data_IF_446716266743
#
_entry.id   IF_446716266743
#
_cell.length_a   1.000
_cell.length_b   1.000
_cell.length_c   1.000
_cell.angle_alpha   90.00
_cell.angle_beta   90.00
_cell.angle_gamma   90.00
#
_symmetry.space_group_name_H-M   'P 1'
#
loop_
_entity.id
_entity.type
_entity.pdbx_description
1 polymer ?
#
# COMPACT_ATOMS: atom_id res chain seq x y z
N UNK A 1 0.65 -30.13 -6.92
CA UNK A 1 -0.45 -30.29 -7.85
C UNK A 1 -1.04 -28.48 -7.81
N UNK A 2 -0.47 -28.12 -6.80
CA UNK A 2 -1.12 -26.50 -6.73
C UNK A 2 -0.27 -25.87 -8.23
N UNK A 3 1.35 -26.03 -7.40
CA UNK A 3 1.92 -25.15 -8.73
C UNK A 3 2.29 -25.73 -9.56
N UNK A 4 1.26 -26.91 -10.39
CA UNK A 4 1.42 -27.18 -11.84
C UNK A 4 -0.13 -26.40 -12.26
N UNK A 5 -1.24 -26.12 -11.10
CA UNK A 5 -2.53 -25.60 -11.45
C UNK A 5 -1.98 -24.08 -11.89
N UNK A 6 -1.37 -23.03 -11.12
CA UNK A 6 -1.23 -22.13 -11.36
C UNK A 6 0.07 -22.09 -12.54
N UNK A 7 0.77 -22.49 -13.02
CA UNK A 7 1.94 -22.38 -13.59
C UNK A 7 0.91 -22.43 -15.19
N UNK A 8 -0.61 -23.36 -15.57
CA UNK A 8 -1.22 -23.20 -16.62
C UNK A 8 -1.67 -21.43 -16.66
N UNK A 9 -1.84 -20.55 -16.06
CA UNK A 9 -1.86 -18.91 -15.81
C UNK A 9 -0.77 -18.45 -16.13
N UNK A 10 -0.02 -18.98 -16.22
CA UNK A 10 1.79 -18.60 -16.31
C UNK A 10 2.17 -17.67 -14.58
N UNK A 11 1.61 -18.32 -13.72
CA UNK A 11 2.30 -17.74 -12.35
C UNK A 11 3.17 -19.17 -11.83
N UNK A 12 4.24 -18.15 -10.94
CA UNK A 12 5.29 -19.28 -10.26
C UNK A 12 5.16 -18.71 -8.63
N UNK A 13 4.93 -19.44 -7.76
CA UNK A 13 5.34 -19.49 -6.76
C UNK A 13 6.60 -18.11 -6.31
N UNK A 14 6.19 -17.31 -5.73
CA UNK A 14 7.19 -16.56 -5.19
C UNK A 14 8.26 -16.93 -3.93
N UNK A 15 9.77 -17.31 -4.75
CA UNK A 15 10.46 -17.97 -3.67
C UNK A 15 10.63 -16.85 -2.43
N UNK A 16 11.29 -17.41 -1.11
CA UNK A 16 11.88 -16.52 -0.28
C UNK A 16 13.47 -15.78 -0.76
N UNK A 17 13.38 -14.88 -0.45
CA UNK A 17 14.77 -14.27 -0.51
C UNK A 17 15.50 -14.42 0.65
N UNK A 18 17.22 -13.85 0.52
CA UNK A 18 17.71 -13.79 1.66
C UNK A 18 17.67 -11.99 1.80
N UNK A 19 17.78 -11.71 3.25
CA UNK A 19 18.07 -10.67 3.97
C UNK A 19 19.38 -10.42 3.94
N UNK A 20 19.42 -8.32 3.76
CA UNK A 20 20.82 -7.78 3.96
C UNK A 20 21.37 -6.68 4.86
N UNK A 21 22.40 -7.01 5.44
CA UNK A 21 22.65 -5.55 6.14
C UNK A 21 24.14 -5.38 4.68
N UNK A 22 23.66 -3.94 5.20
CA UNK A 22 24.61 -2.79 4.14
C UNK A 22 25.33 -1.77 4.75
N UNK A 23 26.76 -2.07 4.21
CA UNK A 23 27.26 -0.83 4.97
C UNK A 23 27.93 -0.87 6.47
N UNK A 24 28.42 -2.22 6.46
CA UNK A 24 28.14 -2.73 8.20
C UNK A 24 29.53 -1.94 8.44
N UNK A 25 29.88 -1.27 9.09
CA UNK A 25 30.89 -0.82 10.00
C UNK A 25 31.65 -1.86 11.13
N UNK A 26 32.68 -1.79 10.02
CA UNK A 26 33.84 -3.06 11.01
C UNK A 26 34.98 -2.30 11.44
N UNK A 27 35.46 -2.73 12.72
CA UNK A 27 36.65 -1.97 13.35
C UNK A 27 37.43 -3.23 13.71
N UNK A 28 38.73 -2.68 13.92
CA UNK A 28 39.45 -3.68 14.16
C UNK A 28 41.29 -3.20 14.07
N UNK A 29 42.22 -4.35 13.79
CA UNK A 29 43.69 -3.46 13.61
C UNK A 29 43.99 -3.47 12.26
N UNK A 30 44.38 -2.20 12.01
CA UNK A 30 44.76 -1.67 10.70
C UNK A 30 45.33 -3.21 9.59
N UNK A 31 44.74 -3.25 8.57
CA UNK A 31 45.30 -4.23 7.35
C UNK A 31 45.06 -5.62 7.60
N UNK A 32 44.26 -5.69 8.93
CA UNK A 32 43.32 -7.45 9.05
C UNK A 32 42.84 -7.62 7.97
N UNK A 33 42.66 -8.68 7.29
CA UNK A 33 41.83 -9.39 6.76
C UNK A 33 40.88 -10.09 7.28
N UNK A 34 39.64 -9.64 6.44
CA UNK A 34 38.18 -10.84 6.72
C UNK A 34 38.05 -11.58 5.71
N UNK A 35 38.25 -12.75 5.73
CA UNK A 35 37.49 -13.83 4.32
C UNK A 35 35.99 -13.57 4.57
N UNK A 36 35.44 -13.46 2.98
CA UNK A 36 34.20 -13.75 2.93
C UNK A 36 33.60 -15.42 3.71
N UNK A 37 32.07 -15.70 4.00
CA UNK A 37 31.61 -16.27 4.38
C UNK A 37 32.17 -16.18 6.04
N UNK A 38 32.25 -15.59 6.51
CA UNK A 38 32.82 -14.79 8.27
C UNK A 38 30.93 -14.56 8.81
N UNK A 39 31.05 -15.23 10.29
CA UNK A 39 29.75 -15.16 10.81
C UNK A 39 29.43 -14.20 11.31
N UNK A 40 28.68 -13.44 11.52
CA UNK A 40 28.23 -12.26 12.81
C UNK A 40 26.36 -12.76 12.76
N UNK A 41 26.03 -12.19 14.24
CA UNK A 41 25.30 -12.79 14.57
C UNK A 41 24.22 -11.29 15.55
N UNK A 42 22.74 -11.35 14.88
CA UNK A 42 22.25 -10.10 15.50
C UNK A 42 21.90 -10.57 16.76
N UNK A 43 20.99 -9.32 17.91
CA UNK A 43 20.76 -9.84 19.17
C UNK A 43 19.36 -11.12 19.07
N UNK A 44 18.93 -11.04 17.91
CA UNK A 44 18.01 -12.17 17.68
C UNK A 44 18.41 -13.43 17.18
N UNK A 45 19.98 -13.88 18.09
CA UNK A 45 20.55 -14.58 17.31
C UNK A 45 20.67 -15.03 16.07
N UNK A 46 19.79 -14.25 14.86
CA UNK A 46 19.87 -14.46 13.50
C UNK A 46 21.60 -14.41 13.19
N UNK A 47 22.04 -15.56 11.90
CA UNK A 47 23.63 -15.23 11.72
C UNK A 47 23.79 -15.06 10.22
N UNK A 48 24.69 -13.59 9.87
CA UNK A 48 24.63 -12.90 9.00
C UNK A 48 26.30 -13.68 8.73
N UNK A 49 26.44 -13.39 6.94
CA UNK A 49 27.82 -13.98 6.26
C UNK A 49 28.25 -12.98 5.82
N UNK A 50 29.17 -13.16 5.74
CA UNK A 50 30.05 -12.07 4.84
C UNK A 50 29.80 -12.20 3.56
N UNK A 51 29.26 -11.28 2.34
CA UNK A 51 29.46 -11.66 1.34
C UNK A 51 30.70 -11.67 0.56
N UNK A 52 31.79 -10.41 0.85
CA UNK A 52 32.76 -10.51 0.09
C UNK A 52 34.21 -10.38 1.02
N UNK A 53 35.10 -10.55 0.84
CA UNK A 53 36.38 -10.62 1.39
C UNK A 53 36.42 -9.11 1.74
N UNK A 54 36.57 -8.52 2.97
CA UNK A 54 37.54 -7.08 3.23
C UNK A 54 38.67 -6.85 4.43
N UNK A 55 39.32 -5.74 3.62
CA UNK A 55 40.15 -5.47 4.39
C UNK A 55 40.30 -3.94 4.93
N UNK A 56 40.59 -3.90 6.82
CA UNK A 56 40.81 -2.69 7.59
C UNK A 56 41.16 -1.46 6.47
N UNK A 57 41.24 -0.80 6.69
CA UNK A 57 42.10 0.45 5.90
C UNK A 57 42.94 0.77 7.03
N UNK A 58 43.98 1.74 7.08
CA UNK A 58 44.97 2.58 7.85
C UNK A 58 44.35 2.49 8.89
N UNK A 59 43.45 3.14 9.26
CA UNK A 59 42.20 3.46 10.57
C UNK A 59 41.97 3.09 11.11
N UNK A 60 42.19 0.94 10.72
CA UNK A 60 41.03 0.16 11.27
C UNK A 60 39.50 -0.06 10.68
N UNK A 61 38.99 0.77 10.12
CA UNK A 61 37.80 0.90 9.77
C UNK A 61 37.94 0.00 8.24
N UNK A 62 36.48 -0.70 8.15
CA UNK A 62 35.70 -1.10 6.77
C UNK A 62 34.32 -0.61 6.84
N UNK A 63 33.93 -0.93 5.31
CA UNK A 63 32.30 -1.03 4.99
C UNK A 63 32.28 -2.49 4.60
N UNK A 64 31.26 -3.38 4.89
CA UNK A 64 31.07 -4.40 4.24
C UNK A 64 29.35 -4.87 4.48
N UNK A 65 29.23 -5.69 3.72
CA UNK A 65 27.76 -6.17 3.28
C UNK A 65 27.83 -7.65 3.95
N UNK A 66 26.45 -7.92 4.42
CA UNK A 66 26.09 -9.09 4.94
C UNK A 66 24.95 -9.90 4.47
N UNK A 67 24.55 -11.21 4.55
CA UNK A 67 23.59 -11.80 4.28
C UNK A 67 23.28 -12.73 5.28
N UNK A 68 21.76 -12.60 5.31
CA UNK A 68 21.04 -13.94 6.29
C UNK A 68 21.65 -15.26 5.96
N UNK A 69 22.12 -15.89 6.96
CA UNK A 69 22.89 -17.37 6.83
C UNK A 69 20.78 -18.32 5.77
N UNK A 70 20.35 -17.54 6.42
CA UNK A 70 18.29 -18.70 6.07
C UNK A 70 18.08 -17.60 5.23
N UNK A 71 17.19 -17.78 4.73
CA UNK A 71 16.09 -17.47 3.84
C UNK A 71 14.80 -16.81 4.95
N UNK A 72 14.56 -15.95 4.68
CA UNK A 72 13.37 -15.10 4.97
C UNK A 72 13.26 -13.72 5.24
N UNK A 73 12.55 -13.32 5.70
CA UNK A 73 12.75 -11.61 6.06
C UNK A 73 12.64 -11.39 8.03
N UNK A 74 14.37 -10.72 8.20
CA UNK A 74 15.30 -10.36 9.13
C UNK A 74 15.00 -8.84 9.21
N UNK A 75 14.57 -8.35 10.34
CA UNK A 75 14.36 -6.97 10.34
C UNK A 75 15.37 -6.39 11.63
N UNK A 76 16.92 -5.69 11.19
CA UNK A 76 17.72 -5.76 12.02
C UNK A 76 18.05 -3.63 12.23
N UNK A 77 17.69 -3.00 13.17
CA UNK A 77 17.92 -1.51 13.29
C UNK A 77 19.05 -1.06 12.77
N UNK A 78 18.90 0.33 12.53
CA UNK A 78 20.50 0.95 12.59
C UNK A 78 21.17 0.84 13.73
N UNK A 79 22.27 0.92 13.78
CA UNK A 79 23.07 1.85 15.11
C UNK A 79 22.96 -0.24 16.09
N UNK A 80 22.60 -1.50 15.40
CA UNK A 80 22.92 -2.91 16.11
C UNK A 80 24.01 -2.94 16.20
N UNK A 81 24.56 -3.45 17.49
CA UNK A 81 26.05 -4.32 17.66
C UNK A 81 25.43 -5.62 17.15
N UNK A 82 26.58 -6.39 16.46
CA UNK A 82 26.89 -7.84 15.59
C UNK A 82 27.86 -8.23 16.70
N UNK A 83 27.44 -9.29 17.20
CA UNK A 83 28.31 -10.46 17.63
C UNK A 83 29.24 -11.19 16.62
N UNK A 84 30.47 -11.31 17.03
CA UNK A 84 31.23 -12.03 15.94
C UNK A 84 31.09 -12.84 16.37
N UNK A 85 30.79 -14.10 15.09
CA UNK A 85 30.82 -15.47 15.89
C UNK A 85 31.97 -16.19 15.16
N UNK A 86 32.35 -16.07 14.37
CA UNK A 86 33.65 -16.46 13.37
C UNK A 86 35.08 -14.98 13.75
N UNK A 87 35.52 -15.68 14.53
CA UNK A 87 36.74 -15.09 14.82
C UNK A 87 37.64 -14.57 13.54
N UNK A 88 38.45 -13.95 13.31
CA UNK A 88 38.98 -13.10 12.20
C UNK A 88 40.75 -12.37 12.82
N UNK A 89 41.56 -12.90 13.11
CA UNK A 89 42.84 -12.14 13.40
C UNK A 89 42.81 -10.59 13.30
N UNK A 90 42.50 -9.83 14.58
CA UNK A 90 42.51 -8.46 14.30
C UNK A 90 41.10 -7.79 13.68
N UNK A 91 39.91 -8.07 14.65
CA UNK A 91 38.76 -7.91 13.82
C UNK A 91 38.16 -8.00 15.47
N UNK A 92 37.92 -7.24 15.71
CA UNK A 92 36.99 -6.16 16.89
C UNK A 92 35.89 -5.78 16.83
N UNK A 93 34.98 -5.62 16.33
CA UNK A 93 33.29 -5.35 16.41
C UNK A 93 32.86 -5.22 15.18
N UNK A 94 31.43 -5.05 14.85
CA UNK A 94 30.75 -5.19 13.52
C UNK A 94 29.70 -4.76 14.05
N UNK A 95 29.29 -3.18 13.38
CA UNK A 95 28.32 -2.42 13.95
C UNK A 95 26.98 -1.59 12.54
N UNK A 96 25.85 -2.11 12.45
CA UNK A 96 25.01 -1.69 11.42
C UNK A 96 25.24 -0.66 11.32
N UNK A 97 24.93 0.45 10.48
CA UNK A 97 24.56 1.91 10.02
C UNK A 97 23.83 2.15 9.33
N UNK A 98 22.78 1.38 8.61
CA UNK A 98 21.40 1.51 8.17
C UNK A 98 20.50 0.27 8.67
N UNK A 99 19.33 0.16 8.20
CA UNK A 99 18.07 -0.87 8.91
C UNK A 99 18.34 -1.94 7.62
N UNK A 100 17.98 -3.49 8.07
CA UNK A 100 18.51 -4.26 7.72
C UNK A 100 17.11 -4.14 6.21
N UNK A 101 18.07 -4.39 4.87
CA UNK A 101 17.31 -4.70 3.65
C UNK A 101 16.43 -6.47 4.14
N UNK A 102 15.32 -5.90 4.35
CA UNK A 102 14.56 -7.36 4.90
C UNK A 102 14.25 -8.14 2.96
N UNK A 103 14.58 -9.55 3.41
CA UNK A 103 13.98 -10.29 2.41
C UNK A 103 12.68 -10.66 2.44
N UNK A 104 12.29 -11.78 1.81
CA UNK A 104 10.78 -11.86 1.47
C UNK A 104 10.99 -13.72 1.87
N UNK A 105 9.56 -13.39 2.73
CA UNK A 105 9.08 -15.28 2.96
C UNK A 105 8.30 -15.81 1.40
N UNK A 106 8.80 -16.95 1.48
CA UNK A 106 8.05 -17.90 0.55
C UNK A 106 6.33 -17.92 0.94
N UNK A 107 5.83 -17.74 -0.79
CA UNK A 107 4.61 -17.28 -1.02
C UNK A 107 3.77 -18.52 -0.22
N UNK A 108 2.87 -18.27 0.89
CA UNK A 108 2.01 -19.20 1.50
C UNK A 108 1.09 -20.04 0.09
N UNK A 109 0.35 -21.21 0.24
CA UNK A 109 -0.19 -21.81 -0.86
C UNK A 109 -1.96 -20.76 -0.90
N UNK A 110 -1.96 -20.26 0.65
CA UNK A 110 -3.17 -19.13 0.24
C UNK A 110 -2.84 -18.32 -0.21
N UNK A 111 -1.81 -17.54 0.00
CA UNK A 111 -1.79 -16.28 -1.14
C UNK A 111 -1.18 -16.46 -2.52
N UNK A 112 -0.70 -17.98 -2.77
CA UNK A 112 -0.67 -18.17 -3.77
C UNK A 112 -2.09 -18.52 -4.71
N UNK A 113 -3.34 -19.02 -4.09
CA UNK A 113 -4.24 -19.37 -4.70
C UNK A 113 -5.33 -17.51 -4.90
N UNK A 114 -5.27 -17.21 -3.46
CA UNK A 114 -5.24 -15.73 -3.66
C UNK A 114 -5.33 -14.97 -4.96
N UNK A 115 -4.21 -14.89 -5.39
CA UNK A 115 -3.36 -14.19 -6.29
C UNK A 115 -3.91 -15.03 -7.98
N UNK A 116 -3.85 -16.54 -7.73
CA UNK A 116 -4.14 -17.24 -9.02
C UNK A 116 -5.67 -16.19 -9.00
N UNK A 117 -6.48 -16.84 -8.06
CA UNK A 117 -7.73 -16.10 -8.63
C UNK A 117 -8.20 -14.51 -9.57
N UNK A 118 -7.41 -13.89 -8.13
CA UNK A 118 -6.86 -12.52 -9.09
C UNK A 118 -6.24 -12.68 -10.51
N UNK A 119 -5.66 -13.45 -10.64
CA UNK A 119 -4.95 -13.39 -11.85
C UNK A 119 -6.15 -13.89 -13.35
N UNK A 120 -6.72 -14.32 -12.50
CA UNK A 120 -7.85 -14.92 -13.55
C UNK A 120 -9.28 -13.96 -14.04
N UNK A 121 -9.12 -13.04 -13.27
CA UNK A 121 -10.08 -12.19 -13.12
C UNK A 121 -9.52 -11.08 -14.61
N UNK A 122 -7.46 -10.97 -14.19
CA UNK A 122 -7.09 -10.35 -15.12
C UNK A 122 -6.92 -10.69 -16.37
N UNK A 123 -7.29 -12.22 -16.54
CA UNK A 123 -7.19 -12.69 -17.99
C UNK A 123 -8.31 -13.09 -18.82
N UNK A 124 -9.46 -12.25 -17.96
CA UNK A 124 -10.93 -12.13 -18.59
C UNK A 124 -10.84 -10.64 -19.32
N UNK A 125 -10.78 -10.55 -20.37
CA UNK A 125 -10.55 -9.33 -21.69
C UNK A 125 -12.15 -9.08 -22.21
N UNK A 126 -12.14 -7.47 -22.19
CA UNK A 126 -13.38 -6.85 -22.99
C UNK A 126 -14.47 -7.11 -21.35
N UNK A 127 -14.32 -6.91 -20.34
CA UNK A 127 -15.51 -6.51 -19.07
C UNK A 127 -14.96 -5.49 -18.35
N UNK A 128 -15.69 -5.31 -17.62
CA UNK A 128 -15.63 -3.73 -16.59
C UNK A 128 -14.68 -4.56 -15.06
N UNK A 129 -14.91 -5.72 -14.94
CA UNK A 129 -14.02 -6.10 -13.86
C UNK A 129 -12.40 -6.55 -14.15
N UNK A 130 -12.16 -7.07 -15.82
CA UNK A 130 -10.83 -6.92 -16.15
C UNK A 130 -10.33 -5.84 -16.58
N UNK A 131 -11.03 -4.78 -16.77
CA UNK A 131 -10.75 -3.15 -16.49
C UNK A 131 -10.01 -2.54 -15.01
N UNK A 132 -10.89 -3.35 -14.13
CA UNK A 132 -10.79 -3.01 -12.95
C UNK A 132 -9.26 -3.83 -12.15
N UNK A 133 -9.14 -4.53 -11.95
CA UNK A 133 -8.12 -6.02 -12.06
C UNK A 133 -7.04 -5.68 -12.30
N UNK A 134 -6.78 -4.66 -13.62
CA UNK A 134 -5.53 -4.37 -14.03
C UNK A 134 -5.26 -3.29 -13.74
N UNK A 135 -5.74 -2.35 -13.32
CA UNK A 135 -6.39 -0.78 -13.30
C UNK A 135 -5.49 -1.18 -12.05
N UNK A 136 -5.77 -2.11 -10.78
CA UNK A 136 -5.20 -2.27 -9.72
C UNK A 136 -4.02 -2.81 -9.63
N UNK A 137 -3.75 -3.39 -10.46
CA UNK A 137 -2.58 -3.79 -10.38
C UNK A 137 -1.24 -2.73 -10.87
N UNK A 138 -1.88 -1.60 -11.09
CA UNK A 138 -0.81 -0.65 -11.44
C UNK A 138 0.22 0.28 -10.42
N UNK A 139 0.90 0.81 -10.45
CA UNK A 139 1.96 1.51 -9.48
C UNK A 139 1.05 2.78 -9.05
N UNK A 140 0.70 3.15 -7.46
CA UNK A 140 0.35 4.53 -7.05
C UNK A 140 -1.00 4.21 -7.64
N UNK A 141 -1.95 3.51 -8.19
CA UNK A 141 -3.29 3.23 -8.20
C UNK A 141 -3.94 2.61 -6.62
N UNK A 142 -4.77 3.49 -6.00
CA UNK A 142 -5.31 3.52 -4.67
C UNK A 142 -6.66 2.38 -4.78
N UNK A 143 -7.84 3.67 -5.94
CA UNK A 143 -8.94 2.73 -5.94
C UNK A 143 -9.63 3.07 -7.82
N UNK A 144 -9.80 2.05 -7.76
CA UNK A 144 -10.86 1.99 -8.89
C UNK A 144 -12.25 1.42 -9.18
N UNK A 145 -13.21 1.97 -9.59
CA UNK A 145 -14.46 1.99 -10.22
C UNK A 145 -14.56 1.83 -11.95
N UNK A 146 -15.42 0.53 -11.96
CA UNK A 146 -15.54 0.46 -13.41
C UNK A 146 -17.28 0.48 -13.82
N UNK A 147 -17.84 1.77 -14.37
CA UNK A 147 -19.63 2.12 -14.41
C UNK A 147 -19.09 1.41 -15.48
N UNK A 148 -20.60 0.38 -15.91
CA UNK A 148 -20.84 -0.15 -17.09
C UNK A 148 -22.01 0.13 -17.24
N UNK A 149 -22.95 0.68 -18.93
CA UNK A 149 -23.96 0.63 -19.22
C UNK A 149 -24.45 0.18 -19.91
N UNK A 150 -24.87 -1.29 -20.52
CA UNK A 150 -25.36 -1.97 -21.60
C UNK A 150 -26.62 -1.60 -22.20
N UNK A 151 -27.58 -0.26 -21.96
CA UNK A 151 -28.59 -0.33 -22.39
C UNK A 151 -28.24 1.12 -23.38
N UNK A 152 -29.36 1.29 -24.10
CA UNK A 152 -29.43 1.81 -25.09
C UNK A 152 -29.61 3.61 -25.14
N UNK A 153 -29.67 3.98 -23.73
CA UNK A 153 -29.92 5.10 -23.59
C UNK A 153 -28.57 5.06 -22.23
N UNK A 154 -28.78 6.34 -22.01
CA UNK A 154 -27.66 7.16 -20.89
C UNK A 154 -28.55 6.73 -19.56
N UNK A 155 -27.84 6.37 -18.83
CA UNK A 155 -28.10 5.61 -16.95
C UNK A 155 -27.99 6.73 -16.28
N UNK A 156 -28.45 6.38 -14.91
CA UNK A 156 -29.21 7.24 -13.84
C UNK A 156 -27.41 7.88 -13.50
N UNK A 157 -26.40 7.37 -13.86
CA UNK A 157 -25.16 7.29 -13.40
C UNK A 157 -24.79 8.75 -14.46
N UNK A 158 -25.05 8.61 -15.79
CA UNK A 158 -24.82 9.56 -16.76
C UNK A 158 -23.73 8.78 -17.46
N UNK A 159 -23.81 7.46 -17.55
CA UNK A 159 -22.70 6.43 -18.49
C UNK A 159 -23.30 6.39 -20.18
N UNK A 160 -23.06 6.57 -20.66
CA UNK A 160 -23.13 6.63 -21.99
C UNK A 160 -24.08 5.30 -22.57
N UNK A 161 -25.13 5.06 -23.54
CA UNK A 161 -25.52 3.69 -24.23
C UNK A 161 -24.34 3.37 -24.40
N UNK A 162 -24.37 1.86 -24.25
CA UNK A 162 -22.81 0.90 -24.50
C UNK A 162 -21.52 1.03 -24.18
N UNK A 163 -21.55 1.93 -23.18
CA UNK A 163 -20.28 2.56 -22.62
C UNK A 163 -19.49 1.98 -21.20
N UNK A 164 -18.45 2.57 -20.39
CA UNK A 164 -18.28 2.60 -19.69
C UNK A 164 -17.85 3.95 -19.67
N UNK A 165 -17.85 3.91 -18.12
CA UNK A 165 -17.00 5.08 -17.01
C UNK A 165 -16.05 4.36 -15.89
N UNK A 166 -14.52 4.60 -16.42
CA UNK A 166 -13.43 4.68 -15.23
C UNK A 166 -13.53 5.47 -14.80
N UNK A 167 -13.53 5.47 -12.91
CA UNK A 167 -12.86 6.14 -12.04
C UNK A 167 -11.75 5.65 -11.15
N UNK A 168 -10.45 6.43 -11.36
CA UNK A 168 -9.47 6.09 -10.75
C UNK A 168 -8.84 7.33 -10.15
N UNK A 169 -8.59 6.89 -8.68
CA UNK A 169 -7.57 7.29 -7.68
C UNK A 169 -6.00 6.59 -7.54
N UNK A 170 -5.40 7.94 -8.07
CA UNK A 170 -3.92 7.73 -8.23
C UNK A 170 -3.45 7.44 -9.95
N UNK A 171 -1.83 6.38 -9.73
CA UNK A 171 -1.59 6.29 -11.08
C UNK A 171 -1.50 6.91 -11.98
N UNK A 172 -0.48 7.10 -13.09
CA UNK A 172 0.00 8.06 -14.52
C UNK A 172 -1.22 7.67 -14.86
N UNK A 173 -1.74 8.92 -15.59
CA UNK A 173 -2.97 9.12 -16.87
C UNK A 173 -3.00 8.46 -17.92
N UNK A 174 -1.51 7.91 -18.45
CA UNK A 174 -1.37 7.46 -19.87
C UNK A 174 -1.02 5.75 -19.40
N UNK A 175 -0.77 5.22 -18.20
CA UNK A 175 -0.69 4.13 -17.45
C UNK A 175 -2.34 3.74 -17.48
N UNK A 176 -3.23 4.33 -17.24
CA UNK A 176 -4.53 4.24 -17.14
C UNK A 176 -5.01 3.82 -18.11
N UNK A 177 -4.63 5.08 -19.10
CA UNK A 177 -4.95 5.06 -20.35
C UNK A 177 -5.00 4.09 -21.62
N UNK A 178 -3.52 3.37 -21.21
CA UNK A 178 -3.46 2.13 -22.19
C UNK A 178 -3.92 0.78 -21.38
N UNK A 179 -3.86 0.71 -20.48
CA UNK A 179 -4.77 -0.37 -19.63
C UNK A 179 -5.86 -0.23 -20.03
N UNK A 180 -7.08 0.80 -20.30
CA UNK A 180 -8.59 0.89 -20.93
C UNK A 180 -8.21 0.51 -22.13
N UNK A 181 -7.65 1.40 -23.46
CA UNK A 181 -7.56 0.59 -24.38
C UNK A 181 -7.34 -0.57 -25.07
N UNK A 182 -6.04 -1.16 -23.98
CA UNK A 182 -6.19 -2.93 -24.18
C UNK A 182 -7.40 -3.55 -23.58
N UNK A 183 -8.31 -3.40 -23.20
CA UNK A 183 -9.16 -4.25 -22.38
C UNK A 183 -11.03 -3.45 -22.37
N UNK A 184 -10.79 -2.41 -22.69
CA UNK A 184 -12.43 -2.10 -23.78
C UNK A 184 -12.64 -2.79 -25.11
N UNK A 185 -13.71 -3.35 -25.50
CA UNK A 185 -14.14 -3.65 -26.42
C UNK A 185 -13.89 -2.61 -27.45
N UNK A 186 -13.99 -3.14 -28.53
CA UNK A 186 -14.59 -2.13 -29.78
C UNK A 186 -15.27 -1.71 -29.78
N UNK A 187 -15.74 -0.11 -30.17
CA UNK A 187 -16.72 0.69 -30.19
C UNK A 187 -17.29 0.86 -28.65
N UNK A 188 -17.03 0.69 -28.28
CA UNK A 188 -17.62 0.81 -26.25
C UNK A 188 -17.35 2.29 -25.79
N UNK A 189 -18.06 3.06 -26.09
CA UNK A 189 -18.27 4.52 -25.26
C UNK A 189 -17.89 4.98 -24.49
N UNK A 190 -17.12 5.81 -23.85
CA UNK A 190 -16.47 6.32 -22.59
C UNK A 190 -17.21 7.37 -22.43
N UNK A 191 -17.01 7.28 -21.22
CA UNK A 191 -17.25 8.88 -20.47
C UNK A 191 -15.69 8.69 -19.83
N UNK A 192 -15.87 10.46 -19.54
CA UNK A 192 -14.77 10.84 -18.66
C UNK A 192 -14.28 12.27 -18.95
N UNK A 193 -14.11 13.26 -17.81
CA UNK A 193 -13.39 14.51 -17.76
C UNK A 193 -11.80 13.99 -18.04
N UNK A 194 -11.19 13.47 -17.86
CA UNK A 194 -9.48 13.20 -17.74
C UNK A 194 -9.22 12.47 -19.70
N UNK A 195 -9.15 12.98 -20.27
CA UNK A 195 -8.59 12.85 -21.98
C UNK A 195 -7.47 12.62 -22.20
N UNK A 196 -7.00 11.49 -22.74
CA UNK A 196 -5.77 10.85 -22.67
C UNK A 196 -5.24 10.80 -24.34
N UNK A 197 -4.71 10.95 -25.09
CA UNK A 197 -4.19 10.22 -26.36
C UNK A 197 -2.97 9.31 -26.40
N UNK A 198 -3.29 8.25 -26.94
CA UNK A 198 -2.15 7.16 -27.02
C UNK A 198 -2.09 6.66 -28.48
N UNK A 199 -1.02 6.34 -28.88
CA UNK A 199 -1.05 5.68 -30.34
C UNK A 199 -1.26 3.79 -30.02
N UNK A 200 -2.27 3.68 -31.54
CA UNK A 200 -2.10 2.24 -32.02
C UNK A 200 -0.89 2.11 -32.18
N UNK A 201 -1.62 0.49 -32.51
CA UNK A 201 0.09 -0.13 -33.19
C UNK A 201 0.30 0.55 -34.33
N UNK A 202 -0.42 1.07 -35.43
CA UNK A 202 -0.01 2.19 -36.47
C UNK A 202 0.22 3.20 -36.31
N UNK A 203 0.54 3.62 -35.29
CA UNK A 203 0.99 4.84 -34.79
C UNK A 203 -0.38 5.95 -34.52
N UNK A 204 -1.28 5.89 -35.68
CA UNK A 204 -2.81 6.58 -35.21
C UNK A 204 -2.95 6.96 -33.78
N UNK A 205 -3.50 7.82 -33.49
CA UNK A 205 -4.16 8.68 -32.12
C UNK A 205 -5.42 8.20 -31.73
N UNK A 206 -5.59 7.71 -30.81
CA UNK A 206 -7.02 6.96 -30.14
C UNK A 206 -6.97 7.74 -28.95
N UNK A 207 -8.26 8.91 -28.82
CA UNK A 207 -8.53 9.03 -27.15
C UNK A 207 -9.65 8.10 -26.32
N UNK A 208 -8.75 8.21 -25.03
CA UNK A 208 -9.18 7.53 -24.12
C UNK A 208 -9.63 8.68 -23.04
N UNK A 209 -10.76 8.17 -22.26
CA UNK A 209 -11.55 8.83 -21.67
C UNK A 209 -12.03 8.42 -20.20
N UNK A 210 -11.80 8.83 -19.05
CA UNK A 210 -12.22 8.36 -18.11
C UNK A 210 -11.62 9.48 -16.66
N UNK A 211 -12.67 9.13 -15.28
CA UNK A 211 -12.25 10.21 -14.00
C UNK A 211 -11.68 10.20 -13.42
N UNK A 212 -10.90 11.07 -12.71
CA UNK A 212 -10.48 11.39 -11.07
C UNK A 212 -11.80 11.60 -10.07
N UNK A 213 -11.99 10.56 -9.09
CA UNK A 213 -13.09 10.73 -8.10
C UNK A 213 -12.66 12.17 -7.38
N UNK A 214 -13.97 12.90 -7.43
CA UNK A 214 -14.51 14.08 -6.46
C UNK A 214 -14.04 14.16 -5.14
N UNK A 215 -12.96 14.84 -4.34
CA UNK A 215 -12.66 14.44 -3.05
C UNK A 215 -14.02 15.72 -2.51
N UNK A 216 -15.21 14.76 -2.05
CA UNK A 216 -15.88 15.46 -1.25
C UNK A 216 -15.20 15.16 0.81
N UNK A 217 -14.78 16.81 1.28
CA UNK A 217 -14.45 16.65 2.41
C UNK A 217 -15.62 16.76 3.32
N UNK A 218 -15.21 15.83 4.24
CA UNK A 218 -16.43 15.80 5.54
C UNK A 218 -15.93 16.47 6.51
N UNK A 219 -16.98 16.84 7.33
CA UNK A 219 -17.09 16.95 8.73
C UNK A 219 -17.55 16.33 9.98
N UNK A 220 -16.83 16.54 11.22
CA UNK A 220 -17.79 15.59 12.26
C UNK A 220 -17.34 16.48 13.77
N UNK A 221 -18.19 16.65 14.63
CA UNK A 221 -18.65 16.80 16.01
C UNK A 221 -18.14 15.53 16.62
N UNK A 222 -17.64 15.43 17.50
CA UNK A 222 -17.50 14.43 18.64
C UNK A 222 -17.39 14.22 19.77
N UNK A 223 -18.51 14.23 20.35
CA UNK A 223 -18.52 14.73 22.06
C UNK A 223 -18.16 13.24 22.64
N UNK A 224 -17.30 13.03 23.33
CA UNK A 224 -16.66 12.36 24.50
C UNK A 224 -16.65 12.61 25.94
N UNK A 225 -16.84 11.68 26.57
CA UNK A 225 -16.99 11.86 28.05
C UNK A 225 -15.84 10.53 28.89
N UNK A 226 -15.21 11.07 29.72
CA UNK A 226 -14.06 10.52 30.35
C UNK A 226 -14.32 9.08 30.67
N UNK A 227 -13.72 8.11 30.52
CA UNK A 227 -13.60 6.57 31.61
C UNK A 227 -12.81 7.34 32.86
N UNK A 228 -13.49 6.94 33.84
CA UNK A 228 -13.18 7.42 35.02
C UNK A 228 -11.86 6.72 35.54
N UNK A 229 -10.87 5.24 34.85
CA UNK A 229 -9.89 4.95 34.86
C UNK A 229 -8.84 5.46 34.01
N UNK A 230 -9.03 6.44 33.50
CA UNK A 230 -8.00 7.19 32.44
C UNK A 230 -7.55 8.84 33.14
N UNK A 231 -6.39 8.37 32.99
CA UNK A 231 -5.57 10.23 32.96
C UNK A 231 -6.04 11.18 32.35
N UNK A 232 -6.28 11.06 30.77
CA UNK A 232 -6.58 12.09 29.71
C UNK A 232 -6.83 11.69 28.73
N UNK A 233 -7.87 12.24 27.65
CA UNK A 233 -8.13 11.86 26.30
C UNK A 233 -7.59 12.26 25.69
N UNK A 234 -6.66 11.30 24.81
CA UNK A 234 -5.96 12.22 23.61
C UNK A 234 -7.23 12.27 22.37
N UNK A 235 -7.53 14.04 22.40
CA UNK A 235 -8.24 13.71 21.19
C UNK A 235 -7.62 14.28 20.00
N UNK A 236 -6.19 14.46 19.76
CA UNK A 236 -5.46 14.60 18.53
C UNK A 236 -5.37 13.18 18.12
N UNK A 237 -5.70 11.64 18.64
CA UNK A 237 -5.60 10.18 18.23
C UNK A 237 -6.94 10.19 18.27
N UNK A 238 -7.56 10.81 18.45
CA UNK A 238 -9.03 10.35 17.66
C UNK A 238 -9.66 10.95 16.38
N UNK A 239 -8.70 12.15 15.97
CA UNK A 239 -9.01 12.97 14.75
C UNK A 239 -8.27 12.78 13.79
N UNK A 240 -6.99 12.36 14.21
CA UNK A 240 -6.10 11.18 13.24
C UNK A 240 -6.66 10.34 12.96
N UNK A 241 -7.39 8.86 13.69
CA UNK A 241 -7.90 7.73 13.50
C UNK A 241 -9.39 8.08 12.53
N UNK A 242 -9.58 8.98 12.54
CA UNK A 242 -10.67 9.34 11.26
C UNK A 242 -10.19 9.68 10.42
N UNK A 243 -9.35 10.92 10.46
CA UNK A 243 -9.11 11.52 8.94
C UNK A 243 -7.96 10.54 8.23
N UNK A 244 -7.24 9.33 8.80
CA UNK A 244 -6.48 8.41 8.15
C UNK A 244 -7.21 7.16 7.49
N UNK A 245 -8.92 7.18 8.05
CA UNK A 245 -10.05 6.60 7.41
C UNK A 245 -10.10 6.34 5.66
N UNK A 246 -9.89 5.51 5.27
CA UNK A 246 -9.62 5.52 3.63
C UNK A 246 -11.09 5.17 3.00
N UNK A 247 -11.99 5.49 2.37
CA UNK A 247 -13.18 5.28 1.65
C UNK A 247 -12.96 5.22 0.62
N UNK A 248 -13.87 4.66 0.15
CA UNK A 248 -13.96 3.49 -1.45
C UNK A 248 -14.69 4.96 -2.30
N UNK A 249 -14.56 4.80 -3.76
CA UNK A 249 -15.36 5.74 -4.55
C UNK A 249 -16.73 5.62 -4.44
N UNK A 250 -17.61 6.42 -4.34
CA UNK A 250 -19.40 6.04 -4.04
C UNK A 250 -19.56 5.46 -2.73
N UNK A 251 -18.54 5.23 -1.79
CA UNK A 251 -19.02 4.74 -0.19
C UNK A 251 -19.58 5.87 -0.01
N UNK A 252 -20.90 6.12 0.98
CA UNK A 252 -21.75 6.51 1.29
C UNK A 252 -21.17 6.44 3.02
N UNK A 253 -21.07 8.15 3.56
CA UNK A 253 -19.92 7.59 5.23
C UNK A 253 -21.46 7.43 5.99
N UNK A 254 -21.47 6.24 6.35
CA UNK A 254 -21.93 5.78 7.75
C UNK A 254 -21.62 5.84 8.92
N UNK A 255 -22.72 7.26 9.64
CA UNK A 255 -22.22 7.10 11.04
C UNK A 255 -22.00 6.33 11.59
N UNK A 256 -22.26 5.29 11.79
CA UNK A 256 -22.30 4.17 12.92
C UNK A 256 -21.05 3.35 12.23
N UNK A 257 -20.33 3.16 11.19
CA UNK A 257 -19.17 2.59 11.07
C UNK A 257 -17.90 3.92 11.07
N UNK A 258 -18.01 4.97 11.54
CA UNK A 258 -16.87 5.65 12.48
C UNK A 258 -16.76 5.42 13.84
N UNK A 259 -17.47 4.68 14.34
CA UNK A 259 -17.05 4.64 15.80
C UNK A 259 -16.26 3.69 16.24
N UNK A 260 -15.94 2.33 15.26
CA UNK A 260 -14.75 1.69 14.99
C UNK A 260 -13.85 2.65 14.91
N UNK A 261 -13.66 3.55 14.23
CA UNK A 261 -12.29 4.23 14.53
C UNK A 261 -11.98 5.50 15.58
N UNK A 262 -12.92 5.61 15.72
CA UNK A 262 -13.32 6.70 16.84
C UNK A 262 -12.37 5.69 17.88
N UNK A 263 -12.91 4.76 18.32
CA UNK A 263 -12.93 3.70 19.60
C UNK A 263 -11.57 2.77 19.45
N UNK A 264 -10.73 3.20 18.79
CA UNK A 264 -9.53 2.31 18.37
C UNK A 264 -8.33 3.31 19.50
N UNK A 265 -9.29 4.20 20.13
CA UNK A 265 -8.40 4.55 20.89
C UNK A 265 -8.89 4.93 22.54
N UNK A 266 -8.32 4.22 23.18
CA UNK A 266 -9.06 3.95 24.69
C UNK A 266 -8.79 5.32 25.74
N UNK A 267 -10.38 4.65 26.83
CA UNK A 267 -10.25 6.28 27.62
C UNK A 267 -11.17 7.28 27.69
N UNK A 268 -12.15 6.67 26.82
CA UNK A 268 -13.24 7.41 26.41
C UNK A 268 -14.59 6.86 25.92
N UNK A 269 -15.96 6.82 26.15
CA UNK A 269 -16.66 6.61 25.54
C UNK A 269 -17.73 7.97 24.31
N UNK A 270 -18.30 7.57 23.37
CA UNK A 270 -18.59 8.62 22.61
C UNK A 270 -20.02 8.94 23.31
N UNK A 271 -20.54 10.41 23.55
CA UNK A 271 -21.91 10.61 24.05
C UNK A 271 -22.55 11.05 22.71
N UNK A 272 -21.96 11.57 21.66
CA UNK A 272 -22.75 12.06 20.66
C UNK A 272 -21.40 12.18 19.25
N UNK A 273 -22.16 11.77 18.47
CA UNK A 273 -21.32 11.92 16.43
C UNK A 273 -22.25 12.63 15.90
N UNK A 274 -22.17 14.15 15.32
CA UNK A 274 -22.43 14.64 14.27
C UNK A 274 -21.84 14.50 13.12
N UNK A 275 -21.80 14.17 11.84
CA UNK A 275 -21.18 14.05 10.77
C UNK A 275 -22.05 14.91 9.61
N UNK A 276 -21.43 15.73 8.58
CA UNK A 276 -21.97 16.24 7.61
C UNK A 276 -21.01 16.38 6.52
N UNK A 277 -21.02 17.53 5.43
CA UNK A 277 -19.95 17.98 4.68
C UNK A 277 -19.44 19.00 5.04
N UNK A 278 -17.93 19.55 4.95
CA UNK A 278 -17.45 20.61 5.61
C UNK A 278 -18.21 21.79 5.16
N UNK A 279 -18.54 22.64 5.98
CA UNK A 279 -19.57 24.07 5.78
C UNK A 279 -20.76 23.55 6.09
N UNK A 280 -21.19 22.93 6.09
CA UNK A 280 -22.70 22.34 6.04
C UNK A 280 -23.22 22.11 7.69
N UNK A 281 -24.63 22.27 8.47
CA UNK A 281 -25.09 21.74 9.02
C UNK A 281 -24.38 20.37 9.39
N UNK A 282 -24.00 19.95 10.74
CA UNK A 282 -23.59 18.57 11.16
C UNK A 282 -25.03 17.66 11.63
N UNK A 283 -25.03 16.97 11.60
CA UNK A 283 -26.03 16.08 12.02
C UNK A 283 -25.93 14.24 12.02
N UNK A 284 -27.05 13.77 12.51
CA UNK A 284 -26.71 12.58 12.79
C UNK A 284 -26.96 10.96 11.59
N UNK A 285 -27.71 12.03 10.40
CA UNK A 285 -27.78 10.80 9.63
C UNK A 285 -26.31 11.11 8.91
N UNK A 286 -26.65 9.65 8.02
CA UNK A 286 -25.38 9.27 6.78
C UNK A 286 -25.37 10.27 5.45
N UNK A 287 -23.85 10.59 5.54
CA UNK A 287 -23.52 11.35 4.13
C UNK A 287 -23.94 10.85 2.63
N UNK A 288 -24.27 10.73 2.21
CA UNK A 288 -24.48 10.52 0.66
C UNK A 288 -23.24 10.57 0.16
N UNK A 289 -22.78 10.13 -0.54
CA UNK A 289 -21.42 10.47 -1.75
C UNK A 289 -22.04 10.16 -3.14
N UNK A 290 -21.24 10.82 -4.20
CA UNK A 290 -21.79 10.50 -5.65
C UNK A 290 -20.87 9.30 -5.70
N UNK A 291 -21.53 8.48 -7.03
CA UNK A 291 -20.58 7.36 -7.72
C UNK A 291 -19.09 7.75 -8.10
N UNK A 292 -18.98 8.69 -8.09
CA UNK A 292 -17.73 9.47 -9.07
C UNK A 292 -16.87 10.47 -7.78
N UNK A 293 -17.43 10.06 -6.30
CA UNK A 293 -17.02 10.92 -5.47
C UNK A 293 -16.23 10.26 -4.29
N UNK A 294 -15.25 10.67 -3.24
CA UNK A 294 -14.63 10.18 -2.47
C UNK A 294 -14.62 10.88 -1.26
N UNK A 295 -15.03 10.32 0.08
CA UNK A 295 -15.57 11.13 1.08
C UNK A 295 -13.57 11.00 1.58
N UNK A 296 -13.65 11.94 2.56
CA UNK A 296 -12.15 12.57 3.09
C UNK A 296 -12.03 13.52 4.03
N UNK A 297 -12.03 12.72 5.46
CA UNK A 297 -12.06 13.75 7.15
C UNK A 297 -10.50 14.46 6.64
N UNK A 298 -10.42 15.88 6.99
CA UNK A 298 -9.52 16.31 7.07
C UNK A 298 -9.37 16.58 8.51
N UNK A 299 -8.00 16.44 9.20
CA UNK A 299 -7.95 17.25 10.80
C UNK A 299 -8.77 18.09 11.08
N UNK A 300 -8.72 19.48 10.29
CA UNK A 300 -9.11 20.72 10.49
C UNK A 300 -10.55 20.89 10.34
N UNK A 301 -11.33 19.85 9.81
CA UNK A 301 -12.73 19.67 9.76
C UNK A 301 -13.30 19.13 11.45
N UNK A 302 -12.51 17.99 12.03
CA UNK A 302 -12.77 17.23 13.06
C UNK A 302 -12.85 17.88 14.19
N UNK A 303 -13.87 18.13 15.29
CA UNK A 303 -14.05 18.84 16.60
C UNK A 303 -14.25 17.66 17.46
N UNK A 304 -13.21 17.38 18.31
CA UNK A 304 -13.75 16.71 19.29
C UNK A 304 -14.24 17.72 21.11
N UNK A 305 -15.35 17.10 21.29
CA UNK A 305 -15.61 17.92 22.89
C UNK A 305 -15.46 16.75 23.70
N UNK A 306 -14.77 17.25 24.48
CA UNK A 306 -15.00 16.72 26.28
C UNK A 306 -15.34 17.01 27.22
N UNK A 307 -16.22 16.01 27.56
CA UNK A 307 -17.32 17.03 28.77
C UNK A 307 -16.87 16.34 30.13
#
# INVERSE_FOLDING_TARGET
WLEQRVAYAGLTRRRASYSYLRNVTLTGTPDALIPAGYVVSDPNRCRWQLVSPVRLDATGHAYADFRSDTLGRFDVPAHTALTIETVALGWDSALTTEDAEAGTEEESDAALRARFFKSRAKTSTNNADSIQATLWGLPDVRHVVCLENFTDTVDAAGVPAHGINVIVEGGRDEAIAEVIYHHKTLGTNMRGEVRVEIKNKHGQPREIYFDRPTMVRCAARIEVERDSSTSGIDTHAIKQALAERSFLIGEHVHRSRLYTQINSVPGFWVTSLMIGQAGQALSEQNIPIDVRSMARFAMNDLQVIVR
#
